data_IF_808411388048
#
_entry.id   IF_808411388048
#
_cell.length_a   1.000
_cell.length_b   1.000
_cell.length_c   1.000
_cell.angle_alpha   90.00
_cell.angle_beta   90.00
_cell.angle_gamma   90.00
#
_symmetry.space_group_name_H-M   'P 1'
#
loop_
_entity.id
_entity.type
_entity.pdbx_description
1 polymer ?
#
# COMPACT_ATOMS: atom_id res chain seq x y z
N UNK A 1 -8.63 -70.64 -3.06
CA UNK A 1 -8.10 -71.34 -3.93
C UNK A 1 -8.98 -71.16 -5.14
N UNK A 2 -9.07 -69.85 -5.56
CA UNK A 2 -9.68 -69.55 -7.11
C UNK A 2 -9.71 -68.15 -7.20
N UNK A 3 -9.05 -66.88 -7.80
CA UNK A 3 -8.85 -67.51 -9.79
C UNK A 3 -8.46 -65.92 -10.23
N UNK A 4 -7.20 -66.27 -11.07
CA UNK A 4 -7.25 -64.80 -11.33
C UNK A 4 -7.80 -64.23 -12.57
N UNK A 5 -8.46 -63.15 -13.09
CA UNK A 5 -8.65 -62.69 -14.15
C UNK A 5 -8.09 -61.57 -14.26
N UNK A 6 -7.34 -61.21 -14.97
CA UNK A 6 -6.41 -59.82 -15.72
C UNK A 6 -7.59 -59.67 -16.64
N UNK A 7 -7.84 -58.29 -16.52
CA UNK A 7 -8.72 -56.85 -17.68
C UNK A 7 -7.61 -55.64 -17.96
N UNK A 8 -7.34 -56.19 -19.03
CA UNK A 8 -6.64 -55.03 -20.01
C UNK A 8 -7.78 -53.98 -20.02
N UNK A 9 -7.61 -52.51 -19.65
CA UNK A 9 -8.17 -51.35 -20.24
C UNK A 9 -7.22 -50.09 -20.17
N UNK A 10 -6.65 -49.74 -21.99
CA UNK A 10 -5.60 -48.62 -22.04
C UNK A 10 -6.96 -47.34 -22.01
N UNK A 11 -6.08 -46.37 -21.42
CA UNK A 11 -6.01 -45.38 -21.91
C UNK A 11 -5.21 -43.98 -21.14
N UNK A 12 -4.91 -42.94 -21.45
CA UNK A 12 -3.46 -42.56 -21.31
C UNK A 12 -3.52 -41.73 -20.05
N UNK A 13 -1.74 -41.08 -19.58
CA UNK A 13 -1.65 -39.99 -19.29
C UNK A 13 -2.22 -38.98 -17.79
N UNK A 14 -1.60 -39.97 -16.68
CA UNK A 14 -1.55 -38.74 -15.31
C UNK A 14 -0.36 -38.86 -14.57
N UNK A 15 0.42 -37.56 -16.07
CA UNK A 15 1.08 -36.67 -15.11
C UNK A 15 0.42 -35.47 -14.42
N UNK A 16 0.60 -35.32 -13.48
CA UNK A 16 0.87 -33.69 -13.12
C UNK A 16 0.43 -33.60 -11.06
N UNK A 17 1.54 -33.26 -10.33
CA UNK A 17 2.02 -33.13 -9.19
C UNK A 17 0.31 -32.02 -8.64
N UNK A 18 -0.10 -32.65 -7.56
CA UNK A 18 -1.18 -31.69 -6.90
C UNK A 18 -0.74 -30.96 -6.15
N UNK A 19 0.07 -29.58 -6.63
CA UNK A 19 -0.21 -28.20 -5.48
C UNK A 19 -0.73 -27.28 -6.29
N UNK A 20 -2.10 -27.08 -5.65
CA UNK A 20 -2.87 -26.26 -6.24
C UNK A 20 -3.06 -25.09 -4.28
N UNK A 21 -2.14 -23.73 -4.53
CA UNK A 21 -2.78 -22.83 -3.73
C UNK A 21 -1.61 -21.79 -4.03
N UNK A 22 -2.03 -20.38 -4.28
CA UNK A 22 -2.87 -19.55 -4.37
C UNK A 22 -2.81 -18.41 -5.47
N UNK A 23 -4.07 -18.44 -6.09
CA UNK A 23 -4.49 -17.43 -7.24
C UNK A 23 -4.24 -16.14 -6.12
N UNK A 24 -3.07 -15.13 -6.25
CA UNK A 24 -3.51 -13.87 -6.25
C UNK A 24 -4.01 -13.21 -7.38
N UNK A 25 -5.60 -13.55 -7.00
CA UNK A 25 -6.33 -12.46 -7.68
C UNK A 25 -6.50 -10.65 -7.81
N UNK A 26 -5.54 -10.22 -8.58
CA UNK A 26 -5.07 -8.92 -9.07
C UNK A 26 -6.65 -8.63 -9.32
N UNK A 27 -7.19 -7.69 -8.15
CA UNK A 27 -8.62 -7.14 -8.56
C UNK A 27 -8.29 -6.11 -9.81
N UNK A 28 -8.98 -5.90 -10.53
CA UNK A 28 -8.69 -4.87 -11.79
C UNK A 28 -8.91 -3.44 -10.79
N UNK A 29 -7.53 -2.85 -10.00
CA UNK A 29 -7.68 -1.09 -10.14
C UNK A 29 -8.89 -0.15 -10.69
N UNK A 30 -9.50 0.07 -9.54
CA UNK A 30 -10.35 1.11 -9.87
C UNK A 30 -9.54 2.01 -11.00
N UNK A 31 -10.13 2.87 -11.95
CA UNK A 31 -9.22 4.06 -12.43
C UNK A 31 -8.85 4.91 -11.71
N UNK A 32 -7.83 4.68 -11.03
CA UNK A 32 -7.36 5.91 -10.58
C UNK A 32 -7.14 6.66 -11.74
N UNK A 33 -7.85 8.19 -11.33
CA UNK A 33 -7.38 9.60 -11.95
C UNK A 33 -5.79 9.16 -11.85
N UNK A 34 -4.98 9.57 -12.72
CA UNK A 34 -3.69 9.39 -12.94
C UNK A 34 -3.14 9.77 -11.95
N UNK A 35 -2.57 8.80 -10.64
CA UNK A 35 -1.94 9.87 -9.93
C UNK A 35 -0.65 11.09 -10.52
N UNK A 36 -0.63 11.86 -9.78
CA UNK A 36 -0.23 13.12 -10.01
C UNK A 36 1.01 12.73 -9.26
N UNK A 37 2.07 11.19 -9.16
CA UNK A 37 3.08 11.66 -8.89
C UNK A 37 4.17 12.42 -8.93
N UNK A 38 4.07 13.42 -7.78
CA UNK A 38 5.38 14.27 -7.70
C UNK A 38 6.70 13.95 -7.41
N UNK A 39 7.55 13.74 -8.34
CA UNK A 39 9.33 13.46 -8.27
C UNK A 39 9.50 14.46 -7.24
N UNK A 40 10.12 13.88 -5.90
CA UNK A 40 11.11 15.06 -4.93
C UNK A 40 11.85 15.76 -5.49
N UNK A 41 11.85 17.61 -5.19
CA UNK A 41 12.55 18.47 -5.45
C UNK A 41 13.66 18.71 -4.54
N UNK A 42 13.35 18.61 -3.21
CA UNK A 42 14.03 18.58 -2.44
C UNK A 42 14.65 17.11 -1.69
N UNK A 43 15.50 17.33 -0.56
CA UNK A 43 15.70 16.56 0.21
C UNK A 43 14.64 15.84 0.71
N UNK A 44 14.31 14.27 0.35
CA UNK A 44 13.45 13.69 0.90
C UNK A 44 13.91 13.44 2.54
N UNK A 45 12.71 13.27 3.41
CA UNK A 45 12.92 13.36 5.12
C UNK A 45 11.60 12.22 5.33
N UNK A 46 11.96 10.88 5.66
CA UNK A 46 11.37 10.30 5.76
C UNK A 46 11.92 9.42 6.92
N UNK A 47 10.78 8.68 7.75
CA UNK A 47 11.46 7.62 9.20
C UNK A 47 11.22 6.34 8.54
N UNK A 48 12.56 5.30 8.85
CA UNK A 48 12.91 4.01 8.08
C UNK A 48 11.40 2.94 8.52
N UNK A 49 10.59 3.42 9.28
CA UNK A 49 9.84 2.46 9.91
C UNK A 49 10.12 1.15 10.41
N UNK A 50 11.16 0.58 10.60
CA UNK A 50 11.94 -1.12 11.04
C UNK A 50 11.05 -1.27 11.44
N UNK A 51 10.40 -1.02 12.96
CA UNK A 51 9.42 -2.17 14.02
C UNK A 51 8.19 -2.26 13.37
N UNK A 52 7.49 -0.85 12.80
CA UNK A 52 6.00 -1.30 11.86
C UNK A 52 6.51 -2.36 11.07
N UNK A 53 7.36 -2.30 10.15
CA UNK A 53 7.42 -3.18 8.59
C UNK A 53 8.03 -4.68 9.33
N UNK A 54 9.05 -5.21 10.77
CA UNK A 54 9.48 -6.13 10.86
C UNK A 54 8.59 -6.92 11.74
N UNK A 55 7.66 -6.08 12.73
CA UNK A 55 6.85 -6.70 13.71
C UNK A 55 5.37 -6.50 13.85
N UNK A 56 5.06 -5.23 13.02
CA UNK A 56 3.77 -5.27 12.47
C UNK A 56 2.77 -5.58 10.82
N UNK A 57 4.21 -5.97 10.61
CA UNK A 57 3.13 -6.44 9.08
C UNK A 57 2.95 -5.30 7.90
N UNK A 58 3.99 -3.97 8.35
CA UNK A 58 3.06 -2.76 7.44
C UNK A 58 3.91 -2.88 6.44
N UNK A 59 1.99 -2.45 5.36
CA UNK A 59 2.19 -2.82 3.56
C UNK A 59 1.67 -1.41 3.31
N UNK A 60 2.78 -1.00 2.38
CA UNK A 60 2.15 0.00 1.65
C UNK A 60 1.40 0.18 0.03
N UNK A 61 0.26 0.54 0.16
CA UNK A 61 -0.99 -0.07 -0.09
C UNK A 61 -1.52 0.75 -1.44
N UNK A 62 -1.13 2.50 -1.04
CA UNK A 62 -1.03 3.01 -2.28
C UNK A 62 0.24 4.51 -2.19
N UNK A 63 0.80 5.25 -3.04
CA UNK A 63 1.82 6.03 -3.06
C UNK A 63 1.45 7.10 -4.12
N UNK A 64 1.68 8.80 -3.53
CA UNK A 64 0.69 9.62 -4.18
C UNK A 64 1.91 10.71 -4.47
N UNK A 65 3.21 10.37 -4.35
CA UNK A 65 4.52 11.52 -4.45
C UNK A 65 4.87 11.92 -3.39
N UNK A 66 5.17 13.45 -3.28
CA UNK A 66 5.81 13.80 -2.01
C UNK A 66 4.73 15.41 -2.18
N UNK A 67 4.93 15.31 -0.52
CA UNK A 67 4.38 17.38 0.16
C UNK A 67 5.94 17.99 0.46
N UNK A 68 5.88 18.86 0.28
CA UNK A 68 7.27 19.79 0.18
C UNK A 68 6.88 20.74 0.84
N UNK A 69 6.85 21.18 2.04
CA UNK A 69 6.74 21.76 2.89
C UNK A 69 7.94 22.82 3.42
N UNK A 70 8.22 24.06 3.51
CA UNK A 70 9.23 24.36 4.13
C UNK A 70 9.77 24.00 5.57
N UNK A 71 10.66 23.86 5.97
CA UNK A 71 10.73 23.44 7.35
C UNK A 71 11.35 24.91 8.03
N UNK A 72 10.60 25.52 8.62
CA UNK A 72 11.03 26.55 9.27
C UNK A 72 12.20 26.66 10.61
N UNK A 73 12.32 25.14 10.83
CA UNK A 73 13.10 24.90 12.26
C UNK A 73 14.31 25.46 11.29
N UNK A 74 14.79 24.87 10.36
CA UNK A 74 16.42 24.68 9.39
C UNK A 74 16.09 25.76 8.21
N UNK A 75 14.80 26.58 7.99
CA UNK A 75 14.74 27.13 6.65
C UNK A 75 14.93 26.79 5.47
N UNK A 76 14.68 25.22 5.31
CA UNK A 76 15.28 24.30 4.12
C UNK A 76 13.47 23.53 3.79
N UNK A 77 13.51 23.75 2.51
CA UNK A 77 12.21 23.16 1.86
C UNK A 77 12.56 21.17 2.04
N UNK A 78 11.61 20.63 2.44
CA UNK A 78 11.73 19.46 2.48
C UNK A 78 11.01 18.35 1.60
N UNK A 79 10.81 17.14 1.01
CA UNK A 79 10.08 16.32 0.13
C UNK A 79 9.86 15.14 1.44
N UNK A 80 8.74 15.22 1.56
CA UNK A 80 7.78 13.99 2.57
C UNK A 80 7.16 13.36 1.86
N UNK A 81 7.30 11.87 1.51
CA UNK A 81 6.66 11.32 0.91
C UNK A 81 5.25 10.77 1.61
N UNK A 82 4.42 10.80 0.88
CA UNK A 82 2.64 10.51 1.05
C UNK A 82 2.52 9.27 0.49
N UNK A 83 1.63 8.14 1.55
CA UNK A 83 1.41 7.21 1.15
C UNK A 83 0.33 6.83 1.90
N UNK A 84 -0.87 5.81 1.26
CA UNK A 84 -1.64 4.94 2.28
C UNK A 84 -0.73 3.69 2.93
N UNK A 85 -0.85 3.32 4.06
CA UNK A 85 -0.46 1.98 4.58
C UNK A 85 -1.43 1.42 5.60
N UNK A 86 -1.20 -0.04 5.48
CA UNK A 86 -1.87 -0.17 6.92
C UNK A 86 -0.81 -1.19 7.47
N UNK A 87 -1.06 -1.35 9.26
CA UNK A 87 -0.23 -1.90 9.39
C UNK A 87 -1.25 -2.83 10.81
N UNK A 88 -0.74 -4.10 11.70
CA UNK A 88 -1.64 -5.09 12.38
C UNK A 88 -1.68 -4.06 13.65
N UNK A 89 -0.76 -2.99 13.87
CA UNK A 89 -1.02 -2.40 15.17
C UNK A 89 -1.74 -0.97 15.25
N UNK A 90 -1.82 -0.22 14.04
CA UNK A 90 -2.00 0.88 13.85
C UNK A 90 -3.66 0.87 12.70
N UNK A 91 -3.53 -0.08 12.00
CA UNK A 91 -4.84 -0.43 10.82
C UNK A 91 -4.18 0.49 9.74
N UNK A 92 -5.33 1.46 9.26
CA UNK A 92 -5.29 2.10 7.91
C UNK A 92 -4.37 3.46 8.64
N UNK A 93 -3.62 4.20 7.68
CA UNK A 93 -3.01 5.35 7.64
C UNK A 93 -2.89 5.96 6.96
N UNK A 94 -2.38 7.53 6.61
CA UNK A 94 -1.37 7.75 5.91
C UNK A 94 -0.08 8.86 6.35
N UNK A 95 0.33 8.03 5.52
CA UNK A 95 2.10 8.54 6.10
C UNK A 95 2.31 9.67 5.36
N UNK A 96 3.46 10.77 5.55
CA UNK A 96 3.61 11.74 5.34
C UNK A 96 5.29 12.04 5.94
N UNK A 97 6.17 11.62 5.11
CA UNK A 97 7.38 11.50 5.68
C UNK A 97 7.67 10.98 7.00
N UNK A 98 7.90 11.82 8.22
CA UNK A 98 8.55 10.66 9.48
C UNK A 98 7.29 10.75 9.87
N UNK A 99 6.27 11.36 9.52
CA UNK A 99 4.68 11.25 9.92
C UNK A 99 3.55 10.55 9.89
N UNK A 100 2.32 9.83 11.02
CA UNK A 100 1.38 9.10 10.39
C UNK A 100 0.42 9.60 10.82
N UNK A 101 -0.72 9.74 10.33
CA UNK A 101 -2.27 10.14 10.53
C UNK A 101 -3.00 9.18 10.64
N UNK A 102 -3.30 9.17 11.64
CA UNK A 102 -4.99 8.24 11.61
C UNK A 102 -6.22 8.59 11.07
N UNK A 103 -7.42 7.82 11.45
CA UNK A 103 -8.62 8.45 10.88
C UNK A 103 -9.19 9.58 12.08
N UNK A 104 -8.80 10.04 12.56
CA UNK A 104 -8.84 11.09 13.43
C UNK A 104 -8.33 12.48 13.00
N UNK A 105 -7.24 11.91 12.66
CA UNK A 105 -6.20 13.15 12.38
C UNK A 105 -6.60 13.13 10.85
N UNK A 106 -6.90 12.42 9.84
CA UNK A 106 -7.45 12.49 8.65
C UNK A 106 -8.55 13.29 8.27
N UNK A 107 -9.79 12.98 9.17
CA UNK A 107 -10.91 13.79 9.43
C UNK A 107 -10.61 15.24 9.48
N UNK A 108 -9.53 15.69 10.38
CA UNK A 108 -9.25 17.25 10.68
C UNK A 108 -8.34 17.76 9.29
N UNK A 109 -7.70 16.70 8.67
CA UNK A 109 -7.18 17.51 7.30
C UNK A 109 -8.34 17.64 6.91
N UNK A 110 -9.05 16.53 6.42
CA UNK A 110 -10.19 17.26 5.34
C UNK A 110 -11.09 18.68 5.93
N UNK A 111 -11.48 18.54 7.19
CA UNK A 111 -12.23 19.91 7.39
C UNK A 111 -10.72 20.97 7.40
N UNK A 112 -9.59 20.79 7.17
CA UNK A 112 -8.64 21.78 7.19
C UNK A 112 -8.78 22.45 5.48
N UNK A 113 -8.44 21.01 4.65
CA UNK A 113 -8.59 21.87 2.98
C UNK A 113 -10.10 22.14 2.71
N UNK A 114 -11.43 21.58 3.26
CA UNK A 114 -12.06 22.46 3.41
C UNK A 114 -12.14 23.82 3.15
N UNK A 115 -11.85 24.22 4.72
CA UNK A 115 -11.62 25.83 4.85
C UNK A 115 -10.51 26.53 4.09
N UNK A 116 -9.67 25.56 3.75
CA UNK A 116 -8.32 26.54 2.89
C UNK A 116 -9.48 26.73 1.54
N UNK A 117 -10.32 25.49 0.65
CA UNK A 117 -10.85 25.86 -0.24
C UNK A 117 -11.53 27.02 -0.50
N UNK A 118 -12.50 27.31 1.09
CA UNK A 118 -13.54 28.07 0.62
C UNK A 118 -12.97 29.65 0.83
N UNK A 119 -11.52 29.67 1.29
CA UNK A 119 -11.24 30.73 1.92
C UNK A 119 -9.89 31.63 0.37
N UNK A 120 -9.79 30.36 -0.29
CA UNK A 120 -9.02 30.69 -2.10
C UNK A 120 -10.21 30.36 -3.00
N UNK A 121 -11.62 30.64 -2.98
CA UNK A 121 -12.27 30.40 -3.44
C UNK A 121 -12.39 29.06 -4.53
N UNK A 122 -12.09 27.81 -4.03
CA UNK A 122 -11.69 26.44 -4.92
C UNK A 122 -13.12 25.94 -4.45
#
# INVERSE_FOLDING_TARGET
MTTREENSVSDPDRTNGDRKINNIRYLPSRPHTKSITVEPRFEVVDSARTYATEELDRSVMDAFGHMEPLDYRDGLWKSFPLRLTHDSGGGWQIECGPFNFDSADVERIRQAIAAYDDAVGK
#
